data_IF_958253571907
#
_entry.id   IF_958253571907
#
_cell.length_a   1.000
_cell.length_b   1.000
_cell.length_c   1.000
_cell.angle_alpha   90.00
_cell.angle_beta   90.00
_cell.angle_gamma   90.00
#
_symmetry.space_group_name_H-M   'P 1'
#
loop_
_entity.id
_entity.type
_entity.pdbx_description
1 polymer ?
#
# COMPACT_ATOMS: atom_id res chain seq x y z
N UNK A 1 14.41 -3.88 -9.76
CA UNK A 1 13.56 -2.50 -9.58
C UNK A 1 12.97 -2.22 -8.30
N UNK A 2 13.65 -1.78 -7.09
CA UNK A 2 13.11 -1.31 -5.88
C UNK A 2 11.86 -0.72 -5.81
N UNK A 3 11.65 0.03 -6.60
CA UNK A 3 11.00 1.15 -6.86
C UNK A 3 9.69 0.83 -6.78
N UNK A 4 9.56 -0.76 -7.26
CA UNK A 4 8.06 -1.65 -7.06
C UNK A 4 7.34 -2.23 -5.45
N UNK A 5 8.87 -2.39 -5.06
CA UNK A 5 8.51 -3.21 -3.99
C UNK A 5 8.21 -2.42 -2.57
N UNK A 6 8.98 -0.85 -2.19
CA UNK A 6 9.45 -0.18 -1.30
C UNK A 6 8.73 0.97 -1.06
N UNK A 7 8.26 1.17 -2.40
CA UNK A 7 7.97 2.90 -2.71
C UNK A 7 8.99 3.97 -2.63
N UNK A 8 10.20 3.46 -3.45
CA UNK A 8 11.44 4.33 -3.16
C UNK A 8 11.75 5.26 -4.50
N UNK A 9 11.22 6.45 -4.21
CA UNK A 9 11.95 7.75 -4.92
C UNK A 9 12.77 8.23 -4.57
N UNK A 10 12.44 9.76 -4.98
CA UNK A 10 13.61 10.78 -4.77
C UNK A 10 12.94 11.64 -4.30
N UNK A 11 13.94 12.31 -3.74
CA UNK A 11 14.13 13.75 -2.47
C UNK A 11 14.84 14.39 -3.27
N UNK A 12 14.41 15.79 -3.23
CA UNK A 12 15.65 17.13 -3.73
C UNK A 12 15.54 18.15 -2.55
N UNK A 13 16.61 17.74 -2.07
CA UNK A 13 17.64 18.87 -0.82
C UNK A 13 17.20 19.98 -1.23
N UNK A 14 17.82 20.79 -2.38
CA UNK A 14 17.56 22.28 -3.12
C UNK A 14 16.16 23.07 -2.76
N UNK A 15 15.54 21.99 -3.25
CA UNK A 15 13.38 22.54 -3.65
C UNK A 15 12.79 22.14 -2.32
N UNK A 16 13.25 21.11 -1.83
CA UNK A 16 12.10 20.06 -0.95
C UNK A 16 11.10 19.31 -1.62
N UNK A 17 11.06 19.61 -2.83
CA UNK A 17 10.11 17.98 -3.46
C UNK A 17 10.44 17.13 -3.72
N UNK A 18 9.42 16.20 -3.82
CA UNK A 18 9.32 14.52 -3.71
C UNK A 18 8.87 14.16 -4.84
N UNK A 19 9.50 13.42 -5.10
CA UNK A 19 9.39 13.02 -6.80
C UNK A 19 9.58 10.91 -6.81
N UNK A 20 8.46 10.71 -7.12
CA UNK A 20 7.89 9.02 -8.15
C UNK A 20 7.32 9.13 -9.24
N UNK A 21 7.78 8.55 -9.75
CA UNK A 21 9.31 7.10 -9.69
C UNK A 21 10.59 7.84 -9.61
N UNK A 22 11.97 7.73 -9.11
CA UNK A 22 12.32 8.15 -8.45
C UNK A 22 13.35 8.56 -10.06
N UNK A 23 13.94 9.56 -9.65
CA UNK A 23 14.48 10.87 -11.20
C UNK A 23 16.17 11.21 -10.68
N UNK A 24 16.51 10.96 -11.30
CA UNK A 24 18.81 11.45 -11.24
C UNK A 24 19.01 13.40 -11.02
N UNK A 25 17.44 13.87 -11.85
CA UNK A 25 17.52 15.45 -12.06
C UNK A 25 16.46 15.74 -11.65
N UNK A 26 16.21 16.71 -10.65
CA UNK A 26 14.73 18.11 -10.43
C UNK A 26 14.53 18.80 -11.45
N UNK A 27 13.30 18.62 -12.09
CA UNK A 27 12.60 19.77 -12.88
C UNK A 27 13.08 20.81 -13.12
N UNK A 28 12.84 21.33 -11.78
CA UNK A 28 12.80 22.68 -11.05
C UNK A 28 14.42 23.13 -10.65
N UNK A 29 15.50 22.32 -9.95
CA UNK A 29 16.95 23.05 -9.99
C UNK A 29 17.56 22.78 -11.16
N UNK A 30 17.49 21.59 -11.70
CA UNK A 30 18.43 21.01 -12.41
C UNK A 30 19.56 20.33 -12.46
N UNK A 31 20.27 20.98 -12.65
CA UNK A 31 22.14 20.51 -12.52
C UNK A 31 22.48 21.09 -10.63
N UNK A 32 22.00 21.93 -10.43
CA UNK A 32 22.03 22.26 -8.90
C UNK A 32 21.66 21.49 -7.96
N UNK A 33 20.97 20.40 -8.64
CA UNK A 33 19.42 19.86 -7.19
C UNK A 33 20.53 18.84 -6.74
N UNK A 34 20.49 18.58 -5.21
CA UNK A 34 21.32 17.81 -4.52
C UNK A 34 19.87 16.22 -4.62
N UNK A 35 19.93 15.87 -5.07
CA UNK A 35 18.79 14.53 -5.15
C UNK A 35 19.10 13.26 -4.32
N UNK A 36 18.24 13.21 -3.23
CA UNK A 36 18.61 11.73 -2.34
C UNK A 36 17.51 10.53 -2.68
N UNK A 37 17.94 9.10 -2.34
CA UNK A 37 16.69 8.60 -2.32
C UNK A 37 15.89 8.30 -1.27
N UNK A 38 14.48 8.28 -1.25
CA UNK A 38 13.44 8.96 0.13
C UNK A 38 12.59 7.37 -0.40
N UNK A 39 12.42 6.91 0.62
CA UNK A 39 10.78 5.82 0.89
C UNK A 39 10.06 6.58 1.28
N UNK A 40 8.82 6.48 0.59
CA UNK A 40 7.89 7.04 0.92
C UNK A 40 6.79 5.71 2.09
N UNK A 41 6.14 6.06 2.85
CA UNK A 41 4.98 5.74 3.50
C UNK A 41 4.04 4.76 2.45
N UNK A 42 3.17 5.66 1.72
CA UNK A 42 2.71 5.05 0.62
C UNK A 42 1.15 5.38 1.30
N UNK A 43 1.30 6.29 1.93
CA UNK A 43 -0.21 6.91 2.37
C UNK A 43 -0.86 7.45 1.22
N UNK A 44 -1.70 8.03 0.61
CA UNK A 44 -2.33 8.71 -0.31
C UNK A 44 -4.00 8.02 -0.09
N UNK A 45 -4.33 9.35 -1.16
CA UNK A 45 -5.95 9.97 -1.61
C UNK A 45 -6.20 9.67 -3.07
N UNK A 46 -7.39 8.97 -3.33
CA UNK A 46 -8.01 8.68 -5.06
C UNK A 46 -8.13 10.08 -5.41
N UNK A 47 -7.40 10.27 -6.31
CA UNK A 47 -7.68 11.74 -6.92
C UNK A 47 -8.71 11.11 -8.59
N UNK A 48 -8.61 10.44 -8.58
CA UNK A 48 -9.43 9.68 -9.46
C UNK A 48 -8.60 8.29 -9.85
N UNK A 49 -10.45 7.24 -10.29
CA UNK A 49 -10.66 6.09 -10.30
C UNK A 49 -11.32 5.36 -11.57
N UNK A 50 -11.04 4.71 -12.56
CA UNK A 50 -11.50 3.74 -12.81
C UNK A 50 -12.19 2.58 -12.99
N UNK A 51 -12.46 1.70 -13.23
CA UNK A 51 -13.09 0.38 -13.09
C UNK A 51 -13.02 -0.33 -14.19
N UNK A 52 -12.32 -1.44 -14.43
CA UNK A 52 -11.65 -2.42 -15.76
C UNK A 52 -12.34 -3.65 -15.63
N UNK A 53 -13.82 -3.70 -16.54
CA UNK A 53 -14.03 -4.72 -16.60
C UNK A 53 -14.40 -5.77 -17.54
N UNK A 54 -13.44 -5.31 -18.48
CA UNK A 54 -12.69 -6.32 -19.83
C UNK A 54 -11.38 -5.95 -19.38
N UNK A 55 -10.56 -7.03 -19.33
CA UNK A 55 -9.08 -7.04 -19.48
C UNK A 55 -8.18 -8.14 -20.39
N UNK A 56 -7.16 -7.91 -21.07
CA UNK A 56 -6.70 -9.21 -21.08
C UNK A 56 -6.70 -10.36 -20.62
N UNK A 57 -6.17 -11.57 -21.26
CA UNK A 57 -6.80 -12.72 -21.02
C UNK A 57 -5.48 -12.93 -19.98
N UNK A 58 -4.33 -12.46 -19.66
CA UNK A 58 -3.29 -12.27 -18.14
C UNK A 58 -4.11 -12.05 -16.73
N UNK A 59 -4.89 -10.76 -17.26
CA UNK A 59 -5.95 -10.15 -16.18
C UNK A 59 -7.25 -10.59 -16.35
N UNK A 60 -7.73 -11.53 -16.82
CA UNK A 60 -9.36 -11.78 -16.70
C UNK A 60 -9.54 -12.21 -15.03
N UNK A 61 -8.70 -13.07 -14.54
CA UNK A 61 -8.95 -13.77 -13.09
C UNK A 61 -8.83 -12.56 -12.31
N UNK A 62 -8.50 -10.97 -12.17
CA UNK A 62 -8.65 -10.03 -11.65
C UNK A 62 -9.57 -8.90 -12.34
N UNK A 63 -10.79 -9.35 -12.99
CA UNK A 63 -12.07 -8.44 -13.51
C UNK A 63 -12.89 -9.06 -12.39
N UNK A 64 -13.86 -7.86 -12.07
CA UNK A 64 -13.27 -6.36 -12.50
C UNK A 64 -12.45 -5.92 -11.31
N UNK A 65 -11.24 -4.94 -11.93
CA UNK A 65 -10.22 -4.33 -10.82
C UNK A 65 -10.12 -2.80 -10.77
N UNK A 66 -10.24 -2.21 -10.06
CA UNK A 66 -10.29 -0.69 -10.37
C UNK A 66 -8.46 -0.18 -10.34
N UNK A 67 -8.07 0.49 -11.20
CA UNK A 67 -6.91 1.43 -11.60
C UNK A 67 -7.27 3.01 -11.07
N UNK A 68 -6.43 3.24 -10.39
CA UNK A 68 -6.43 5.08 -9.57
C UNK A 68 -4.87 6.05 -9.54
N UNK A 69 -5.72 6.60 -9.61
CA UNK A 69 -4.29 8.21 -9.36
C UNK A 69 -4.79 8.34 -8.19
N UNK A 70 -3.27 8.62 -7.19
CA UNK A 70 -3.63 8.07 -6.18
C UNK A 70 -2.07 8.88 -5.68
N UNK A 71 -2.78 10.37 -4.78
CA UNK A 71 -1.46 11.29 -4.29
C UNK A 71 -1.15 10.68 -3.38
N UNK A 72 0.26 10.67 -2.73
CA UNK A 72 0.66 10.60 -1.58
C UNK A 72 0.38 11.46 -0.53
N UNK A 73 0.58 11.15 0.79
CA UNK A 73 0.51 12.60 1.63
C UNK A 73 1.86 13.33 1.28
N UNK A 74 3.39 12.85 0.86
CA UNK A 74 4.21 13.33 0.52
C UNK A 74 4.46 14.69 -0.42
N UNK A 75 3.13 13.76 -1.13
CA UNK A 75 3.08 15.20 -2.46
C UNK A 75 2.84 14.33 -3.77
N UNK A 76 3.73 13.14 -4.38
CA UNK A 76 3.99 13.11 -5.59
C UNK A 76 2.23 11.90 -5.93
N UNK A 77 2.22 11.74 -7.27
CA UNK A 77 0.92 10.77 -7.88
C UNK A 77 1.64 9.63 -8.53
N UNK A 78 0.96 8.59 -7.96
CA UNK A 78 1.27 7.04 -9.08
C UNK A 78 -0.10 6.32 -9.35
N UNK A 79 0.39 5.79 -10.47
CA UNK A 79 -0.74 4.94 -10.77
C UNK A 79 -1.15 3.76 -10.53
N UNK A 80 -1.48 3.01 -9.17
CA UNK A 80 -1.82 2.07 -8.79
C UNK A 80 -3.33 1.09 -8.96
N UNK A 81 -3.22 -0.33 -8.86
CA UNK A 81 -4.60 -1.25 -8.17
C UNK A 81 -4.96 -0.98 -7.12
N UNK A 82 -6.27 -0.61 -6.52
CA UNK A 82 -7.14 -0.57 -5.42
C UNK A 82 -7.49 -1.45 -5.25
N UNK A 83 -7.42 -2.39 -4.10
CA UNK A 83 -7.89 -3.78 -3.45
C UNK A 83 -9.18 -3.42 -2.77
N UNK A 84 -10.33 -2.82 -3.55
CA UNK A 84 -11.55 -2.65 -3.17
C UNK A 84 -13.02 -3.11 -3.89
N UNK A 85 -13.71 -3.45 -3.65
CA UNK A 85 -15.25 -3.26 -4.78
C UNK A 85 -15.33 -2.36 -5.41
N UNK A 86 -15.91 -2.42 -6.40
CA UNK A 86 -16.44 -1.11 -7.79
C UNK A 86 -17.08 -0.18 -6.92
N UNK A 87 -18.01 -0.50 -6.02
CA UNK A 87 -19.24 0.54 -5.17
C UNK A 87 -18.50 0.97 -4.15
N UNK A 88 -17.82 0.19 -3.52
CA UNK A 88 -16.78 0.83 -2.45
C UNK A 88 -15.84 2.14 -2.53
N UNK A 89 -15.40 2.29 -4.29
CA UNK A 89 -14.17 3.25 -4.32
C UNK A 89 -14.92 4.60 -4.62
N UNK A 90 -14.44 5.37 -4.19
CA UNK A 90 -14.88 7.15 -4.55
C UNK A 90 -13.85 8.04 -4.55
N UNK A 91 -13.33 8.97 -5.00
CA UNK A 91 -12.71 10.10 -5.12
C UNK A 91 -12.73 10.91 -3.39
N UNK A 92 -11.37 11.45 -3.28
CA UNK A 92 -11.50 11.54 -2.20
C UNK A 92 -11.02 10.24 -1.13
N UNK A 93 -11.14 8.94 -1.21
CA UNK A 93 -11.00 7.58 -0.46
C UNK A 93 -9.40 7.83 -0.16
N UNK A 94 -9.08 7.39 1.26
CA UNK A 94 -7.90 7.44 1.68
C UNK A 94 -7.47 5.90 1.68
N UNK A 95 -6.07 5.42 1.25
CA UNK A 95 -5.71 4.33 0.95
C UNK A 95 -4.40 4.09 1.27
N UNK A 96 -3.81 2.57 2.01
CA UNK A 96 -2.72 2.32 2.19
C UNK A 96 -1.85 1.38 1.70
N UNK A 97 -0.72 1.39 1.32
CA UNK A 97 0.19 0.22 0.13
C UNK A 97 0.35 -0.80 0.93
N UNK A 98 0.43 -1.97 -0.54
CA UNK A 98 0.08 -3.80 0.01
C UNK A 98 0.67 -4.10 -0.95
N UNK A 99 1.67 -5.01 -0.60
CA UNK A 99 2.39 -5.36 -1.27
C UNK A 99 1.61 -7.16 -1.83
N UNK A 100 1.67 -7.15 -3.12
CA UNK A 100 0.84 -7.96 -4.54
C UNK A 100 1.51 -7.96 -5.51
N UNK A 101 1.04 -9.75 -5.47
CA UNK A 101 1.24 -9.94 -7.25
C UNK A 101 0.19 -8.72 -8.17
N UNK A 102 1.33 -8.30 -8.80
CA UNK A 102 1.26 -7.59 -10.18
C UNK A 102 0.46 -8.05 -11.37
N UNK A 103 1.15 -9.04 -11.95
CA UNK A 103 0.86 -10.52 -13.02
C UNK A 103 2.12 -11.35 -12.85
N UNK A 104 1.68 -11.88 -13.65
CA UNK A 104 2.37 -13.34 -14.05
C UNK A 104 2.98 -12.86 -15.85
N UNK A 105 3.93 -13.79 -16.16
CA UNK A 105 4.10 -13.80 -17.52
C UNK A 105 4.06 -15.19 -17.67
N UNK A 106 3.10 -15.47 -18.65
CA UNK A 106 2.68 -17.03 -18.99
C UNK A 106 2.49 -17.92 -17.91
N UNK A 107 2.64 -19.29 -18.22
CA UNK A 107 2.66 -20.16 -17.05
C UNK A 107 3.88 -20.75 -17.05
N UNK A 108 5.15 -20.68 -16.92
CA UNK A 108 6.56 -20.60 -16.77
C UNK A 108 7.59 -19.45 -16.81
N UNK A 109 6.45 -17.87 -16.77
CA UNK A 109 7.51 -16.71 -16.77
C UNK A 109 7.40 -16.42 -15.20
N UNK A 110 7.84 -15.29 -15.50
CA UNK A 110 8.19 -14.49 -13.85
C UNK A 110 7.15 -14.10 -13.56
N UNK A 111 6.53 -14.32 -11.82
CA UNK A 111 5.98 -13.66 -10.80
C UNK A 111 6.47 -12.13 -11.31
N UNK A 112 5.97 -11.15 -11.36
CA UNK A 112 6.02 -9.59 -11.00
C UNK A 112 5.10 -9.13 -9.69
N UNK A 113 5.81 -9.02 -8.45
CA UNK A 113 5.45 -8.29 -7.10
C UNK A 113 5.26 -6.99 -7.52
N UNK A 114 4.95 -6.36 -6.63
CA UNK A 114 4.61 -4.67 -6.30
C UNK A 114 3.63 -4.12 -5.41
N UNK A 115 3.82 -2.87 -5.61
CA UNK A 115 2.50 -2.59 -4.08
C UNK A 115 1.32 -2.09 -5.31
N UNK A 116 -0.05 -2.74 -4.45
CA UNK A 116 -1.05 -2.03 -4.91
C UNK A 116 -2.00 -1.50 -3.38
N UNK A 117 -2.38 -0.78 -3.68
CA UNK A 117 -3.58 0.30 -2.06
C UNK A 117 -4.16 -0.98 -2.01
N UNK A 118 -5.29 -0.49 -0.74
CA UNK A 118 -6.75 -0.76 -0.52
C UNK A 118 -7.12 0.14 0.89
N UNK A 119 -8.00 0.43 0.78
CA UNK A 119 -8.71 1.31 1.45
C UNK A 119 -8.33 1.45 2.67
N UNK A 120 -7.97 2.51 3.72
CA UNK A 120 -7.46 2.76 4.92
C UNK A 120 -9.27 2.56 5.74
N UNK A 121 -9.61 1.23 6.07
CA UNK A 121 -10.28 1.24 6.82
C UNK A 121 -10.91 2.45 8.10
N UNK A 122 -11.72 3.28 8.01
CA UNK A 122 -12.06 4.58 9.06
C UNK A 122 -13.15 3.38 10.14
N UNK A 123 -12.48 2.94 11.30
CA UNK A 123 -12.70 2.34 12.39
C UNK A 123 -12.39 3.20 13.76
N UNK A 124 -13.03 3.57 14.22
CA UNK A 124 -12.74 4.23 16.08
C UNK A 124 -12.49 2.55 15.94
N UNK A 125 -11.25 1.72 16.86
CA UNK A 125 -11.54 0.93 17.58
C UNK A 125 -12.65 0.69 18.66
N UNK A 126 -13.20 -0.27 17.96
CA UNK A 126 -14.28 -1.06 18.88
C UNK A 126 -13.65 -1.81 19.37
N UNK A 127 -13.81 -1.84 20.89
CA UNK A 127 -13.21 -3.21 22.06
C UNK A 127 -13.46 -4.35 21.53
N UNK A 128 -13.06 -5.38 21.27
CA UNK A 128 -13.96 -6.65 21.48
C UNK A 128 -13.16 -7.59 22.73
N UNK A 129 -13.81 -7.21 23.81
CA UNK A 129 -13.60 -8.33 24.70
C UNK A 129 -13.69 -9.79 24.17
N UNK A 130 -13.06 -10.13 24.73
CA UNK A 130 -13.65 -11.96 24.94
C UNK A 130 -13.26 -13.13 24.54
N UNK A 131 -11.91 -13.88 25.50
CA UNK A 131 -11.97 -15.08 25.98
C UNK A 131 -11.46 -16.40 25.08
N UNK A 132 -10.79 -17.03 25.06
CA UNK A 132 -10.14 -18.19 25.59
C UNK A 132 -8.79 -18.56 26.01
N UNK A 133 -7.98 -18.48 27.06
CA UNK A 133 -8.39 -19.62 27.84
C UNK A 133 -6.79 -19.96 27.93
N UNK A 134 -6.31 -19.75 29.13
CA UNK A 134 -4.77 -20.60 29.85
C UNK A 134 -5.55 -21.18 30.89
N UNK A 135 -5.25 -21.78 31.50
CA UNK A 135 -5.65 -23.16 32.66
C UNK A 135 -3.89 -22.38 33.34
N UNK A 136 -4.68 -21.98 34.58
CA UNK A 136 -3.44 -21.93 35.91
C UNK A 136 -3.45 -23.37 36.93
N UNK A 137 -2.71 -24.20 36.72
CA UNK A 137 -2.84 -25.12 37.71
C UNK A 137 -1.83 -25.17 38.98
N UNK A 138 -0.97 -24.07 39.66
CA UNK A 138 -0.06 -24.06 40.39
C UNK A 138 -0.56 -22.95 41.36
N UNK A 139 -1.05 -23.23 42.68
CA UNK A 139 -0.89 -22.92 44.09
C UNK A 139 -1.79 -23.60 45.09
N UNK A 140 -1.21 -24.41 45.86
CA UNK A 140 -1.51 -24.21 46.96
C UNK A 140 -2.55 -24.48 47.81
N UNK A 141 -3.35 -25.91 47.98
CA UNK A 141 -3.74 -26.17 49.04
C UNK A 141 -3.04 -27.11 49.95
N UNK A 142 -2.07 -26.79 50.48
CA UNK A 142 -1.06 -26.93 51.46
C UNK A 142 -2.27 -26.78 52.78
N UNK A 143 -2.49 -28.05 53.61
CA UNK A 143 -2.68 -28.02 55.07
C UNK A 143 -3.47 -27.46 55.62
N UNK A 144 -4.97 -27.92 55.92
CA UNK A 144 -5.93 -27.35 57.06
C UNK A 144 -5.85 -29.10 58.00
N UNK A 145 -5.30 -28.86 59.21
CA UNK A 145 -5.17 -30.01 60.32
C UNK A 145 -4.02 -30.79 60.45
N UNK A 146 -3.23 -30.59 61.55
CA UNK A 146 -3.83 -30.51 62.93
C UNK A 146 -3.00 -29.70 63.79
#
# INVERSE_FOLDING_TARGET
MPQRYNLLGTHCKSCNEYYFPPRNICPNCRRGAEMEDHRFMGMGTVITFTTIYNATEDFDRMTPYNLAIIELDEGPRLTGQVTASPEEMKIGMRVRPIFRILGKEGESGIIYYGTKFEPQESSPRRGKTGQKGLVNPEKSCQGCEI
#
